data_IF_028003693027
#
_entry.id   IF_028003693027
#
_cell.length_a   1.000
_cell.length_b   1.000
_cell.length_c   1.000
_cell.angle_alpha   90.00
_cell.angle_beta   90.00
_cell.angle_gamma   90.00
#
_symmetry.space_group_name_H-M   'P 1'
#
loop_
_entity.id
_entity.type
_entity.pdbx_description
1 polymer ?
#
# COMPACT_ATOMS: atom_id res chain seq x y z
N UNK A 1 -27.75 48.30 26.01
CA UNK A 1 -28.41 49.08 24.70
C UNK A 1 -27.03 49.01 24.06
N UNK A 2 -25.86 49.01 24.47
CA UNK A 2 -24.29 49.25 23.27
C UNK A 2 -24.55 48.29 22.66
N UNK A 3 -25.01 47.09 22.07
CA UNK A 3 -24.94 45.77 21.20
C UNK A 3 -26.02 45.93 20.41
N UNK A 4 -27.24 47.09 20.38
CA UNK A 4 -27.76 47.51 19.28
C UNK A 4 -27.31 48.51 18.42
N UNK A 5 -27.07 49.32 19.15
CA UNK A 5 -25.78 50.52 18.10
C UNK A 5 -24.44 49.87 17.77
N UNK A 6 -24.21 48.66 17.70
CA UNK A 6 -22.66 48.16 16.88
C UNK A 6 -23.61 47.45 16.13
N UNK A 7 -24.83 46.81 15.76
CA UNK A 7 -25.65 46.23 14.53
C UNK A 7 -26.22 46.97 14.04
N UNK A 8 -26.44 48.21 14.46
CA UNK A 8 -27.24 49.12 13.17
C UNK A 8 -25.99 49.51 12.80
N UNK A 9 -25.01 50.01 12.94
CA UNK A 9 -23.87 50.79 12.55
C UNK A 9 -23.18 49.60 11.64
N UNK A 10 -23.37 48.33 11.77
CA UNK A 10 -23.07 47.48 10.31
C UNK A 10 -23.59 46.75 9.58
N UNK A 11 -24.66 47.36 9.56
CA UNK A 11 -25.83 47.12 9.10
C UNK A 11 -25.59 48.10 7.83
N UNK A 12 -26.03 49.49 8.49
CA UNK A 12 -25.28 50.66 7.26
C UNK A 12 -24.25 50.54 6.95
N UNK A 13 -22.94 50.04 6.92
CA UNK A 13 -21.65 50.09 6.33
C UNK A 13 -22.37 49.04 5.25
N UNK A 14 -22.74 47.65 5.43
CA UNK A 14 -22.69 46.39 5.02
C UNK A 14 -23.76 47.00 3.49
N UNK A 15 -24.76 48.16 3.92
CA UNK A 15 -26.03 49.01 3.14
C UNK A 15 -24.73 49.82 2.19
N UNK A 16 -24.43 50.86 2.51
CA UNK A 16 -23.37 51.64 1.96
C UNK A 16 -22.22 50.89 1.01
N UNK A 17 -21.51 49.52 1.49
CA UNK A 17 -20.61 49.29 0.68
C UNK A 17 -22.11 48.71 -0.71
N UNK A 18 -22.76 47.82 -0.59
CA UNK A 18 -23.88 47.34 -1.23
C UNK A 18 -23.88 48.84 -2.29
N UNK A 19 -24.56 49.63 -2.03
CA UNK A 19 -24.68 50.90 -2.31
C UNK A 19 -23.93 51.52 -3.19
N UNK A 20 -22.62 51.49 -2.88
CA UNK A 20 -21.41 51.96 -3.40
C UNK A 20 -20.74 50.65 -4.85
N UNK A 21 -21.13 49.42 -4.97
CA UNK A 21 -20.82 48.64 -5.21
C UNK A 21 -21.88 49.08 -6.31
N UNK A 22 -23.67 48.96 -6.43
CA UNK A 22 -24.49 49.09 -7.28
C UNK A 22 -23.93 50.62 -8.12
N UNK A 23 -23.93 51.90 -7.45
CA UNK A 23 -23.06 52.70 -8.22
C UNK A 23 -21.74 52.15 -9.36
N UNK A 24 -21.23 51.74 -8.82
CA UNK A 24 -19.78 51.51 -9.68
C UNK A 24 -20.41 50.54 -10.77
N UNK A 25 -21.11 49.39 -10.50
CA UNK A 25 -21.78 48.98 -11.51
C UNK A 25 -22.57 49.59 -12.19
N UNK A 26 -23.18 50.48 -12.29
CA UNK A 26 -24.26 50.93 -13.18
C UNK A 26 -23.66 52.05 -13.54
N UNK A 27 -22.68 52.58 -13.36
CA UNK A 27 -21.86 54.45 -13.44
C UNK A 27 -20.30 53.83 -14.41
N UNK A 28 -19.54 52.37 -13.69
CA UNK A 28 -18.48 52.22 -14.35
C UNK A 28 -17.01 52.78 -13.37
N UNK A 29 -16.62 52.30 -13.58
CA UNK A 29 -15.14 53.12 -12.91
C UNK A 29 -15.08 54.57 -13.82
N UNK A 30 -15.48 55.90 -13.37
CA UNK A 30 -15.20 56.72 -14.09
C UNK A 30 -13.74 57.69 -14.31
N UNK A 31 -13.19 56.66 -13.76
CA UNK A 31 -11.71 57.13 -13.76
C UNK A 31 -10.71 56.97 -15.02
N UNK A 32 -11.10 56.09 -16.01
CA UNK A 32 -10.17 56.12 -17.26
C UNK A 32 -9.90 57.06 -17.97
N UNK A 33 -9.19 58.17 -17.88
CA UNK A 33 -8.94 59.30 -18.74
C UNK A 33 -8.65 58.90 -20.30
N UNK A 34 -9.87 58.74 -20.84
CA UNK A 34 -9.58 58.68 -22.28
C UNK A 34 -10.51 60.11 -23.09
N UNK A 35 -9.71 61.16 -23.03
CA UNK A 35 -9.61 62.48 -23.83
C UNK A 35 -10.41 62.57 -24.84
N UNK A 36 -11.67 60.71 -25.33
CA UNK A 36 -12.53 60.99 -26.49
C UNK A 36 -13.94 60.34 -25.99
N UNK A 37 -14.20 60.67 -25.40
CA UNK A 37 -15.68 60.81 -24.78
C UNK A 37 -16.37 61.22 -23.68
N UNK A 38 -17.57 62.46 -24.64
CA UNK A 38 -18.10 63.25 -24.04
C UNK A 38 -18.97 62.45 -22.77
N UNK A 39 -18.88 63.37 -21.49
CA UNK A 39 -19.39 62.67 -20.20
C UNK A 39 -20.71 62.61 -20.57
N UNK A 40 -21.32 60.70 -20.74
CA UNK A 40 -22.42 60.97 -20.85
C UNK A 40 -23.23 60.29 -19.98
N UNK A 41 -23.68 61.50 -18.94
CA UNK A 41 -24.56 61.91 -18.55
C UNK A 41 -26.01 61.48 -19.02
N UNK A 42 -26.47 61.08 -19.48
CA UNK A 42 -27.48 59.96 -19.68
C UNK A 42 -27.51 58.71 -18.88
N UNK A 43 -29.05 58.98 -18.42
CA UNK A 43 -29.18 57.46 -17.57
C UNK A 43 -28.71 56.33 -18.34
N UNK A 44 -28.32 55.43 -16.97
CA UNK A 44 -28.08 53.96 -17.94
C UNK A 44 -29.13 53.16 -19.09
N UNK A 45 -29.92 53.50 -18.26
CA UNK A 45 -31.49 53.04 -19.28
C UNK A 45 -30.69 53.92 -20.84
N UNK A 46 -30.84 55.00 -20.99
CA UNK A 46 -30.66 55.55 -22.15
C UNK A 46 -29.43 55.27 -22.97
N UNK A 47 -27.80 54.92 -22.46
CA UNK A 47 -26.72 54.57 -22.80
C UNK A 47 -26.93 52.83 -23.11
N UNK A 48 -27.52 52.44 -22.79
CA UNK A 48 -28.00 50.72 -22.54
C UNK A 48 -28.62 50.58 -24.25
N UNK A 49 -29.99 51.70 -24.18
CA UNK A 49 -30.06 52.17 -25.66
C UNK A 49 -29.74 52.34 -26.93
N UNK A 50 -28.25 52.97 -26.45
CA UNK A 50 -27.63 53.50 -27.63
C UNK A 50 -26.61 52.37 -27.87
N UNK A 51 -26.47 51.98 -26.90
CA UNK A 51 -25.69 50.23 -27.40
C UNK A 51 -26.19 49.28 -28.07
N UNK A 52 -27.66 49.49 -27.66
CA UNK A 52 -28.40 48.50 -28.33
C UNK A 52 -28.91 48.58 -29.86
N UNK A 53 -28.84 50.10 -30.35
CA UNK A 53 -29.02 50.72 -31.97
C UNK A 53 -28.01 50.37 -32.35
N UNK A 54 -26.35 50.59 -31.58
CA UNK A 54 -25.12 50.54 -32.47
C UNK A 54 -25.23 48.88 -32.87
N UNK A 55 -25.87 48.38 -32.09
CA UNK A 55 -25.16 46.95 -31.66
C UNK A 55 -26.36 46.05 -33.00
N UNK A 56 -27.69 46.54 -33.17
CA UNK A 56 -28.64 46.56 -33.86
C UNK A 56 -28.14 46.77 -35.70
N UNK A 57 -27.54 48.38 -35.83
CA UNK A 57 -26.74 48.87 -36.67
C UNK A 57 -25.62 47.69 -37.15
N UNK A 58 -24.84 47.13 -36.49
CA UNK A 58 -23.70 46.58 -36.52
C UNK A 58 -24.46 45.05 -37.15
N UNK A 59 -25.24 44.52 -36.21
CA UNK A 59 -25.90 42.85 -36.58
C UNK A 59 -26.39 42.96 -38.27
N UNK A 60 -27.14 44.12 -38.43
CA UNK A 60 -27.58 44.47 -39.99
C UNK A 60 -26.45 44.59 -41.03
N UNK A 61 -24.86 44.98 -40.54
CA UNK A 61 -23.81 44.89 -41.42
C UNK A 61 -22.99 43.57 -41.35
N UNK A 62 -22.71 42.76 -40.08
CA UNK A 62 -22.26 41.84 -40.60
C UNK A 62 -22.66 40.46 -39.59
N UNK A 63 -22.64 39.64 -40.82
CA UNK A 63 -23.43 38.32 -40.88
C UNK A 63 -22.49 37.70 -39.52
N UNK A 64 -21.90 37.96 -39.15
CA UNK A 64 -21.05 37.16 -37.91
C UNK A 64 -21.56 37.33 -36.98
N UNK A 65 -22.70 38.86 -36.49
CA UNK A 65 -23.20 39.10 -35.35
C UNK A 65 -24.18 38.69 -35.41
N UNK A 66 -25.14 38.74 -36.71
CA UNK A 66 -26.32 37.91 -36.53
C UNK A 66 -26.52 36.53 -36.32
N UNK A 67 -24.77 35.45 -37.04
CA UNK A 67 -25.12 34.12 -36.56
C UNK A 67 -25.04 34.02 -34.79
N UNK A 68 -24.42 35.18 -34.09
CA UNK A 68 -24.33 34.66 -32.72
C UNK A 68 -25.65 35.19 -31.94
N UNK A 69 -26.57 35.97 -32.65
CA UNK A 69 -28.02 36.47 -32.27
C UNK A 69 -29.24 35.12 -31.99
N UNK A 70 -28.63 34.34 -33.67
CA UNK A 70 -29.05 33.38 -33.64
C UNK A 70 -29.01 32.89 -32.53
N UNK A 71 -27.33 32.16 -32.59
CA UNK A 71 -27.26 30.99 -31.30
C UNK A 71 -27.96 31.07 -30.28
N UNK A 72 -27.75 32.47 -29.85
CA UNK A 72 -28.25 33.10 -28.33
C UNK A 72 -29.33 32.52 -28.38
N UNK A 73 -30.39 32.72 -29.54
CA UNK A 73 -31.45 32.73 -29.09
C UNK A 73 -31.94 31.28 -29.20
N UNK A 74 -31.32 30.63 -30.19
CA UNK A 74 -31.80 28.98 -30.12
C UNK A 74 -30.87 28.29 -28.79
N UNK A 75 -29.57 28.99 -28.69
CA UNK A 75 -29.23 28.04 -27.26
C UNK A 75 -29.04 29.27 -25.98
N UNK A 76 -29.62 29.79 -25.67
CA UNK A 76 -29.35 30.58 -24.34
C UNK A 76 -28.51 30.05 -23.15
N UNK A 77 -28.30 28.62 -23.39
CA UNK A 77 -27.95 27.93 -21.97
C UNK A 77 -26.07 27.96 -22.49
N UNK A 78 -26.13 28.16 -23.86
CA UNK A 78 -24.77 28.35 -23.99
C UNK A 78 -23.81 29.94 -23.72
N UNK A 79 -24.81 30.74 -23.20
CA UNK A 79 -24.32 31.70 -22.94
C UNK A 79 -24.37 32.15 -21.37
N UNK A 80 -25.77 31.39 -20.80
CA UNK A 80 -25.59 31.19 -19.41
C UNK A 80 -24.91 30.22 -18.81
N UNK A 81 -23.61 30.25 -18.36
CA UNK A 81 -22.89 29.63 -17.21
C UNK A 81 -24.12 28.44 -16.45
N UNK A 82 -24.49 28.00 -16.95
CA UNK A 82 -25.48 26.80 -16.04
C UNK A 82 -24.41 26.86 -14.62
N UNK A 83 -25.31 27.43 -13.61
CA UNK A 83 -24.60 27.36 -12.09
C UNK A 83 -23.60 26.53 -11.85
N UNK A 84 -22.56 26.67 -12.19
CA UNK A 84 -21.32 25.52 -11.25
C UNK A 84 -21.68 24.66 -9.99
N UNK A 85 -22.80 24.68 -9.32
CA UNK A 85 -22.84 23.52 -8.11
C UNK A 85 -24.05 22.46 -9.01
N UNK A 86 -24.87 22.69 -10.62
CA UNK A 86 -25.88 21.58 -10.64
C UNK A 86 -24.69 20.72 -11.65
N UNK A 87 -24.57 19.48 -10.81
CA UNK A 87 -24.23 18.73 -11.02
C UNK A 87 -24.62 17.92 -12.35
N UNK A 88 -24.04 17.64 -13.82
CA UNK A 88 -24.98 17.22 -14.98
C UNK A 88 -25.26 16.18 -14.70
N UNK A 89 -26.72 15.81 -14.27
CA UNK A 89 -27.20 14.55 -14.35
C UNK A 89 -28.07 14.31 -15.84
N UNK A 90 -27.29 13.98 -16.84
CA UNK A 90 -28.20 13.25 -18.11
C UNK A 90 -29.38 12.51 -17.77
N UNK A 91 -29.29 12.12 -16.50
CA UNK A 91 -30.14 10.82 -15.56
C UNK A 91 -31.20 10.98 -15.04
N UNK A 92 -32.00 10.77 -15.04
CA UNK A 92 -33.71 10.65 -14.47
C UNK A 92 -33.29 10.75 -13.03
N UNK A 93 -33.28 11.04 -11.85
CA UNK A 93 -33.29 11.09 -10.15
C UNK A 93 -33.64 9.63 -10.34
N UNK A 94 -35.09 8.83 -10.47
CA UNK A 94 -34.79 7.46 -10.39
C UNK A 94 -33.97 6.59 -10.58
N UNK A 95 -32.80 6.45 -12.07
CA UNK A 95 -31.64 6.04 -12.20
C UNK A 95 -30.63 6.21 -11.82
N UNK A 96 -30.45 7.32 -10.94
CA UNK A 96 -29.48 7.97 -10.34
C UNK A 96 -29.28 6.33 -8.80
N UNK A 97 -30.79 6.50 -8.37
CA UNK A 97 -30.89 6.00 -7.46
C UNK A 97 -30.49 4.42 -7.42
N UNK A 98 -31.12 3.86 -8.17
CA UNK A 98 -30.82 2.76 -8.83
C UNK A 98 -29.13 2.23 -8.70
N UNK A 99 -29.14 2.99 -9.99
CA UNK A 99 -27.16 3.44 -9.59
C UNK A 99 -26.34 3.11 -8.20
N UNK A 100 -26.52 4.17 -7.89
CA UNK A 100 -26.19 3.80 -6.01
C UNK A 100 -26.80 2.63 -5.59
N UNK A 101 -27.59 2.08 -5.55
CA UNK A 101 -28.35 0.78 -4.58
C UNK A 101 -27.36 0.06 -5.69
N UNK A 102 -27.16 -0.02 -6.97
CA UNK A 102 -26.30 -1.32 -7.11
C UNK A 102 -24.94 -1.20 -7.10
N UNK A 103 -24.28 0.24 -7.23
CA UNK A 103 -22.84 0.18 -6.44
C UNK A 103 -22.66 0.35 -4.95
N UNK A 104 -23.56 0.29 -4.22
CA UNK A 104 -23.55 0.63 -2.68
C UNK A 104 -22.97 -0.69 -1.90
N UNK A 105 -22.43 -1.48 -2.37
CA UNK A 105 -21.48 -2.76 -1.89
C UNK A 105 -20.03 -2.33 -2.62
N UNK A 106 -19.78 -1.87 -3.83
CA UNK A 106 -18.75 -1.27 -4.09
C UNK A 106 -18.01 -0.20 -3.23
N UNK A 107 -18.65 0.88 -3.23
CA UNK A 107 -18.44 1.66 -2.58
C UNK A 107 -18.11 2.00 -0.89
N UNK A 108 -18.81 0.88 -0.36
CA UNK A 108 -18.61 0.03 1.27
C UNK A 108 -17.29 -0.12 1.24
N UNK A 109 -17.09 -1.25 0.03
CA UNK A 109 -15.97 -1.83 0.34
C UNK A 109 -14.43 -1.06 -0.37
N UNK A 110 -14.58 -0.15 -1.27
CA UNK A 110 -14.17 1.07 -1.31
C UNK A 110 -13.00 1.77 -0.06
N UNK A 111 -14.91 2.14 0.39
CA UNK A 111 -14.69 2.77 1.83
C UNK A 111 -13.39 1.98 2.85
N UNK A 112 -13.88 1.08 3.45
CA UNK A 112 -12.99 0.11 4.13
C UNK A 112 -11.97 0.30 3.44
N UNK A 113 -11.45 -0.80 2.27
CA UNK A 113 -9.94 -0.28 1.63
C UNK A 113 -9.42 0.74 2.13
N UNK A 114 -10.08 2.21 1.69
CA UNK A 114 -9.01 3.27 1.95
C UNK A 114 -8.90 3.52 3.40
N UNK A 115 -10.08 3.23 4.39
CA UNK A 115 -9.45 3.32 5.71
C UNK A 115 -8.82 2.16 6.00
N UNK A 116 -8.59 1.27 5.69
CA UNK A 116 -7.33 0.69 5.57
C UNK A 116 -6.09 0.53 5.25
N UNK A 117 -6.12 1.00 4.41
CA UNK A 117 -5.06 2.18 4.03
C UNK A 117 -4.79 3.15 5.07
N UNK A 118 -4.96 4.27 5.03
CA UNK A 118 -5.28 5.19 6.02
C UNK A 118 -4.91 4.65 7.19
N UNK A 119 -5.02 4.08 8.08
CA UNK A 119 -4.79 3.53 9.30
C UNK A 119 -3.49 2.84 9.10
N UNK A 120 -3.00 2.05 7.61
CA UNK A 120 -2.06 1.12 7.61
C UNK A 120 -1.06 2.24 6.79
N UNK A 121 -1.11 3.69 6.95
CA UNK A 121 -0.64 4.35 5.67
C UNK A 121 0.99 4.84 6.39
N UNK A 122 1.30 4.35 7.00
CA UNK A 122 2.76 4.34 7.52
C UNK A 122 3.60 3.40 7.04
N UNK A 123 4.21 3.82 6.01
CA UNK A 123 5.40 3.49 5.47
C UNK A 123 6.24 2.36 6.14
N UNK A 124 5.96 1.46 6.17
CA UNK A 124 6.89 0.47 7.00
C UNK A 124 8.14 1.36 6.67
N UNK A 125 8.47 1.90 8.33
CA UNK A 125 10.03 2.25 8.79
C UNK A 125 11.12 1.66 7.74
N UNK A 126 11.90 2.72 7.25
CA UNK A 126 12.41 2.20 6.49
C UNK A 126 14.43 1.92 7.16
N UNK A 127 14.18 1.50 8.19
CA UNK A 127 15.25 1.59 9.21
C UNK A 127 15.48 0.16 9.27
N UNK A 128 14.54 -0.67 9.73
CA UNK A 128 14.54 -2.22 10.23
C UNK A 128 15.11 -2.63 8.51
N UNK A 129 14.50 -2.29 7.09
CA UNK A 129 15.03 -2.29 5.82
C UNK A 129 16.39 -2.41 6.17
N UNK A 130 17.44 -1.15 6.24
CA UNK A 130 18.10 -1.07 5.90
C UNK A 130 19.32 -1.94 6.83
N UNK A 131 18.75 -1.64 8.02
CA UNK A 131 19.63 -2.93 9.01
C UNK A 131 19.70 -4.31 8.58
N UNK A 132 18.48 -4.94 7.94
CA UNK A 132 18.58 -5.82 7.74
C UNK A 132 19.86 -6.22 6.17
N UNK A 133 19.87 -5.17 5.62
CA UNK A 133 20.66 -4.88 4.25
C UNK A 133 22.24 -4.72 4.93
N UNK A 134 22.56 -3.95 5.94
CA UNK A 134 23.82 -3.77 6.50
C UNK A 134 24.23 -4.97 7.62
N UNK A 135 23.23 -6.41 7.49
CA UNK A 135 23.05 -7.09 8.09
C UNK A 135 23.95 -8.47 7.08
N UNK A 136 23.10 -8.60 5.86
CA UNK A 136 23.83 -9.36 5.08
C UNK A 136 25.43 -9.63 4.55
N UNK A 137 26.42 -9.02 4.93
CA UNK A 137 28.02 -9.62 4.83
C UNK A 137 28.30 -9.98 5.75
N UNK A 138 27.19 -9.93 7.24
CA UNK A 138 27.55 -10.91 8.28
C UNK A 138 26.83 -12.29 8.36
N UNK A 139 25.96 -12.47 7.42
CA UNK A 139 25.16 -13.49 6.89
C UNK A 139 25.86 -14.57 6.18
N UNK A 140 26.66 -13.12 5.36
CA UNK A 140 27.49 -14.34 4.05
C UNK A 140 28.70 -14.79 4.81
N UNK A 141 29.20 -14.17 5.38
CA UNK A 141 30.51 -14.33 6.57
C UNK A 141 30.32 -15.68 7.14
N UNK A 142 29.20 -16.03 8.24
CA UNK A 142 28.40 -17.02 8.48
C UNK A 142 28.42 -18.20 7.98
N UNK A 143 27.71 -18.23 6.87
CA UNK A 143 27.80 -19.15 5.94
C UNK A 143 28.87 -19.70 5.18
N UNK A 144 30.11 -18.93 5.08
CA UNK A 144 30.97 -19.77 4.24
C UNK A 144 31.57 -20.43 5.82
N UNK A 145 31.67 -20.10 6.94
CA UNK A 145 32.11 -20.73 8.69
C UNK A 145 31.12 -21.92 8.62
N UNK A 146 29.86 -21.73 8.80
CA UNK A 146 28.95 -22.95 8.01
C UNK A 146 29.40 -24.38 7.09
N UNK A 147 29.99 -23.80 6.22
CA UNK A 147 30.57 -24.63 5.24
C UNK A 147 31.54 -25.30 5.39
N UNK A 148 32.46 -24.48 5.90
CA UNK A 148 33.58 -25.07 6.93
C UNK A 148 33.51 -25.89 7.72
N UNK A 149 32.70 -25.66 8.85
CA UNK A 149 32.51 -26.44 9.61
C UNK A 149 31.66 -27.53 9.29
N UNK A 150 30.82 -27.65 8.53
CA UNK A 150 29.94 -28.74 8.02
C UNK A 150 30.85 -29.73 7.12
N UNK A 151 31.89 -29.21 6.69
CA UNK A 151 33.21 -30.46 5.82
C UNK A 151 34.22 -31.02 6.51
N UNK A 152 34.38 -29.95 7.74
CA UNK A 152 35.21 -30.65 8.89
C UNK A 152 34.45 -31.77 9.97
N UNK A 153 33.45 -31.48 10.34
CA UNK A 153 32.02 -32.76 10.89
C UNK A 153 32.43 -33.18 10.08
N UNK A 154 31.84 -33.68 8.76
CA UNK A 154 32.07 -34.64 8.06
C UNK A 154 33.58 -35.57 7.95
N UNK A 155 34.80 -34.70 7.76
CA UNK A 155 35.94 -35.66 7.90
C UNK A 155 35.95 -36.25 9.22
N UNK A 156 35.84 -35.70 10.30
CA UNK A 156 35.89 -36.23 11.53
C UNK A 156 35.14 -37.42 11.99
N UNK A 157 33.61 -37.36 11.57
CA UNK A 157 32.66 -38.17 11.38
C UNK A 157 33.28 -40.07 10.67
N UNK A 158 33.74 -39.48 9.33
CA UNK A 158 34.35 -40.11 8.37
C UNK A 158 35.37 -40.86 9.43
N UNK A 159 36.77 -40.05 10.17
CA UNK A 159 37.56 -40.46 10.80
C UNK A 159 37.01 -41.50 12.20
N UNK A 160 35.95 -41.01 12.42
CA UNK A 160 35.51 -41.59 13.88
C UNK A 160 35.13 -43.30 13.53
N UNK A 161 33.97 -43.08 12.46
CA UNK A 161 33.63 -44.45 11.69
C UNK A 161 34.69 -45.24 12.22
N UNK A 162 35.99 -44.66 10.75
CA UNK A 162 36.77 -45.91 10.35
C UNK A 162 37.68 -46.44 12.05
N UNK A 163 37.40 -45.52 12.88
CA UNK A 163 38.20 -46.03 14.48
C UNK A 163 37.54 -46.46 14.98
N UNK A 164 35.99 -46.90 14.97
CA UNK A 164 34.58 -47.54 15.34
C UNK A 164 35.53 -48.89 15.04
N UNK A 165 34.67 -48.86 13.44
CA UNK A 165 34.97 -49.84 12.85
C UNK A 165 36.51 -51.06 12.79
N UNK A 166 37.55 -50.16 13.04
CA UNK A 166 38.76 -51.22 13.12
C UNK A 166 38.49 -51.61 14.96
N UNK A 167 38.24 -50.97 15.62
CA UNK A 167 38.37 -51.36 17.16
C UNK A 167 37.20 -52.78 17.29
N UNK A 168 36.06 -52.46 16.31
CA UNK A 168 35.48 -53.69 16.53
C UNK A 168 35.61 -54.65 15.33
N UNK A 169 36.68 -54.94 14.30
CA UNK A 169 37.14 -55.70 14.11
C UNK A 169 38.15 -56.49 14.93
N UNK A 170 38.98 -55.37 15.41
CA UNK A 170 40.20 -55.95 15.80
C UNK A 170 40.35 -56.52 17.39
N UNK A 171 38.93 -55.78 18.04
CA UNK A 171 39.44 -55.46 19.71
C UNK A 171 37.96 -56.16 19.89
N UNK A 172 36.62 -56.29 18.75
CA UNK A 172 35.69 -57.00 19.47
C UNK A 172 35.92 -58.73 18.25
N UNK A 173 35.45 -58.35 17.04
CA UNK A 173 36.12 -59.68 16.52
C UNK A 173 37.19 -60.85 17.02
N UNK A 174 38.27 -60.20 16.60
CA UNK A 174 38.99 -61.27 16.87
C UNK A 174 39.35 -61.47 18.42
N UNK A 175 38.84 -60.71 19.15
CA UNK A 175 38.92 -60.93 20.44
C UNK A 175 38.00 -62.40 20.95
N UNK A 176 36.88 -61.94 20.05
CA UNK A 176 35.57 -62.77 19.99
C UNK A 176 35.95 -64.59 19.69
N UNK A 177 36.77 -64.67 18.70
CA UNK A 177 37.27 -65.93 17.96
C UNK A 177 38.56 -66.51 19.09
N UNK A 178 39.50 -65.62 18.67
CA UNK A 178 40.48 -66.52 20.06
C UNK A 178 39.57 -66.69 21.54
N UNK A 179 38.77 -66.15 21.87
CA UNK A 179 37.99 -66.32 23.23
C UNK A 179 37.42 -67.80 23.04
N UNK A 180 36.89 -67.92 21.59
CA UNK A 180 35.76 -69.06 21.48
C UNK A 180 36.77 -70.16 21.29
N UNK A 181 37.91 -69.73 20.35
CA UNK A 181 38.90 -70.90 20.62
C UNK A 181 39.56 -71.79 22.11
N UNK A 182 39.68 -70.72 22.43
CA UNK A 182 40.27 -71.07 24.04
C UNK A 182 38.95 -71.30 24.73
N UNK A 183 38.08 -71.23 24.92
CA UNK A 183 36.47 -72.13 25.09
C UNK A 183 36.97 -73.30 24.86
N UNK A 184 36.76 -74.14 23.61
CA UNK A 184 36.83 -75.07 22.54
C UNK A 184 37.65 -75.63 23.15
N UNK A 185 39.22 -75.56 23.41
CA UNK A 185 40.02 -76.10 24.41
C UNK A 185 39.86 -76.65 25.53
N UNK A 186 39.28 -75.36 26.20
CA UNK A 186 39.53 -75.67 27.74
C UNK A 186 38.09 -77.41 27.79
N UNK A 187 37.18 -76.80 26.68
CA UNK A 187 36.06 -78.46 26.66
C UNK A 187 36.57 -79.68 26.82
N UNK A 188 37.54 -79.50 25.70
CA UNK A 188 38.28 -80.84 25.29
C UNK A 188 39.05 -81.10 26.65
N UNK A 189 39.78 -80.10 27.07
CA UNK A 189 40.59 -80.51 28.12
C UNK A 189 39.80 -80.88 29.41
N UNK A 190 38.00 -79.79 29.07
CA UNK A 190 37.33 -80.75 30.29
C UNK A 190 36.52 -81.93 30.24
N UNK A 191 36.66 -82.43 29.10
CA UNK A 191 36.44 -83.84 28.89
C UNK A 191 37.13 -84.80 28.93
N UNK A 192 38.27 -84.64 28.68
CA UNK A 192 39.59 -85.60 28.97
C UNK A 192 39.91 -85.64 30.78
N UNK A 193 39.93 -84.91 31.42
CA UNK A 193 40.02 -84.77 32.37
C UNK A 193 38.75 -85.75 33.31
N UNK A 194 36.79 -84.93 32.92
CA UNK A 194 36.13 -86.09 33.09
C UNK A 194 36.15 -87.37 32.95
N UNK A 195 36.60 -88.03 31.31
CA UNK A 195 37.01 -89.35 31.38
C UNK A 195 38.22 -89.82 32.50
N UNK A 196 39.13 -89.49 32.38
CA UNK A 196 40.15 -89.70 33.49
C UNK A 196 39.39 -90.25 34.88
N UNK A 197 38.62 -89.27 35.19
CA UNK A 197 37.86 -89.27 36.55
C UNK A 197 36.84 -90.27 36.60
N UNK A 198 36.39 -90.44 35.53
CA UNK A 198 35.46 -91.69 35.07
C UNK A 198 36.17 -92.99 35.42
N UNK A 199 37.39 -93.03 34.77
CA UNK A 199 37.97 -94.37 34.80
C UNK A 199 38.75 -94.45 36.42
N UNK A 200 39.16 -93.67 36.68
CA UNK A 200 39.76 -93.57 37.84
C UNK A 200 38.84 -93.91 38.91
N UNK A 201 37.53 -93.87 38.86
CA UNK A 201 36.12 -94.10 39.91
C UNK A 201 35.54 -95.60 39.81
N UNK A 202 36.10 -96.17 38.29
CA UNK A 202 35.48 -97.08 38.01
C UNK A 202 36.61 -98.19 38.90
N UNK A 203 37.58 -97.75 38.91
CA UNK A 203 39.28 -98.53 39.64
C UNK A 203 38.69 -98.51 40.79
N UNK A 204 38.48 -97.64 41.32
CA UNK A 204 38.46 -97.27 42.85
C UNK A 204 36.87 -97.74 43.30
N UNK A 205 36.43 -98.27 42.18
CA UNK A 205 34.65 -99.21 42.75
C UNK A 205 34.62 -100.54 42.57
N UNK A 206 35.61 -101.10 42.11
CA UNK A 206 36.08 -102.26 41.71
C UNK A 206 36.96 -103.26 42.49
N UNK A 207 37.09 -102.53 43.79
CA UNK A 207 38.08 -102.85 44.61
C UNK A 207 37.26 -102.78 46.05
#
# INVERSE_FOLDING_TARGET
>A
MAATEGTAAQTLSMLAERLQRIDYVVNGDQHDGSENGSPNNASASARLRNLERTLKALAARSHAVSDIFQLQKHYPELFHPTESHAVPSSLAPASLAQLILAHESLYKTSSVQLSTLNDNSTIPESAPLVKLIAMQSRIDKLETKQMEQAHEFAELRARSARAVEKYYESGVLQMGEQWTEWEERLKDCEILVRRKEAAKRREEGAT
#
